data_IF_866594165680
#
_entry.id   IF_866594165680
#
_cell.length_a   1.000
_cell.length_b   1.000
_cell.length_c   1.000
_cell.angle_alpha   90.00
_cell.angle_beta   90.00
_cell.angle_gamma   90.00
#
_symmetry.space_group_name_H-M   'P 1'
#
loop_
_entity.id
_entity.type
_entity.pdbx_description
1 polymer ?
#
# COMPACT_ATOMS: atom_id res chain seq x y z
N UNK A 1 -33.10 -15.30 -38.30
CA UNK A 1 -33.13 -15.60 -36.60
C UNK A 1 -31.74 -15.75 -36.36
N UNK A 2 -30.64 -17.01 -37.09
CA UNK A 2 -29.77 -16.99 -36.14
C UNK A 2 -28.85 -16.39 -36.53
N UNK A 3 -28.41 -15.05 -37.43
CA UNK A 3 -27.49 -14.22 -37.34
C UNK A 3 -27.78 -13.25 -36.27
N UNK A 4 -28.70 -13.30 -35.53
CA UNK A 4 -29.04 -12.00 -34.45
C UNK A 4 -28.65 -12.62 -33.38
N UNK A 5 -28.79 -14.05 -33.17
CA UNK A 5 -28.75 -15.29 -32.08
C UNK A 5 -27.15 -14.42 -31.76
N UNK A 6 -26.42 -14.69 -33.19
CA UNK A 6 -24.93 -14.46 -32.73
C UNK A 6 -24.20 -13.35 -32.13
N UNK A 7 -24.69 -11.93 -32.86
CA UNK A 7 -24.74 -10.83 -32.49
C UNK A 7 -25.18 -10.50 -30.95
N UNK A 8 -26.03 -10.86 -30.56
CA UNK A 8 -26.29 -11.03 -29.09
C UNK A 8 -25.55 -11.50 -28.02
N UNK A 9 -25.20 -13.11 -28.74
CA UNK A 9 -23.80 -13.75 -28.05
C UNK A 9 -22.87 -12.75 -27.76
N UNK A 10 -22.18 -12.14 -29.06
CA UNK A 10 -21.22 -11.59 -28.75
C UNK A 10 -21.40 -9.98 -28.02
N UNK A 11 -22.51 -9.63 -28.08
CA UNK A 11 -22.45 -7.96 -27.40
C UNK A 11 -22.96 -8.46 -25.47
N UNK A 12 -23.34 -9.94 -25.36
CA UNK A 12 -23.07 -10.21 -23.62
C UNK A 12 -21.71 -10.65 -23.61
N UNK A 13 -20.83 -11.42 -24.22
CA UNK A 13 -19.80 -11.48 -23.84
C UNK A 13 -18.70 -9.93 -24.10
N UNK A 14 -18.82 -9.45 -24.40
CA UNK A 14 -18.44 -7.82 -24.89
C UNK A 14 -18.77 -7.37 -23.53
N UNK A 15 -19.94 -7.13 -22.82
CA UNK A 15 -20.44 -6.39 -21.75
C UNK A 15 -19.66 -7.30 -20.89
N UNK A 16 -19.68 -8.77 -20.67
CA UNK A 16 -19.12 -8.87 -19.26
C UNK A 16 -17.69 -9.30 -18.90
N UNK A 17 -17.11 -8.83 -19.96
CA UNK A 17 -15.12 -8.74 -20.23
C UNK A 17 -15.44 -6.92 -19.63
N UNK A 18 -16.28 -5.80 -20.21
CA UNK A 18 -16.12 -4.99 -19.19
C UNK A 18 -16.78 -5.02 -18.07
N UNK A 19 -17.38 -5.45 -17.45
CA UNK A 19 -17.65 -5.78 -16.10
C UNK A 19 -16.74 -6.29 -15.66
N UNK A 20 -15.91 -7.00 -15.66
CA UNK A 20 -14.99 -7.64 -14.84
C UNK A 20 -13.61 -6.91 -14.70
N UNK A 21 -13.66 -5.82 -14.33
CA UNK A 21 -12.40 -5.17 -14.33
C UNK A 21 -12.16 -4.74 -13.18
N UNK A 22 -10.83 -5.30 -12.68
CA UNK A 22 -10.88 -5.31 -11.19
C UNK A 22 -9.77 -4.00 -10.55
N UNK A 23 -10.23 -3.79 -9.86
CA UNK A 23 -10.36 -2.43 -8.90
C UNK A 23 -8.50 -2.59 -8.44
N UNK A 24 -7.40 -1.78 -8.84
CA UNK A 24 -5.99 -2.09 -8.26
C UNK A 24 -5.38 -0.96 -8.75
N UNK A 25 -4.67 -1.06 -7.37
CA UNK A 25 -3.68 0.01 -7.27
C UNK A 25 -2.42 -0.58 -7.06
N UNK A 26 -1.03 0.11 -7.43
CA UNK A 26 0.23 0.16 -7.17
C UNK A 26 0.87 0.92 -6.49
N UNK A 27 1.55 0.09 -5.84
CA UNK A 27 2.12 0.63 -4.79
C UNK A 27 3.63 0.85 -5.19
N UNK A 28 4.59 1.94 -4.98
CA UNK A 28 5.84 2.11 -5.26
C UNK A 28 6.87 2.74 -4.29
N UNK A 29 7.85 2.86 -3.73
CA UNK A 29 8.54 3.54 -3.43
C UNK A 29 9.38 4.33 -4.30
N UNK A 30 9.40 5.53 -4.23
CA UNK A 30 10.21 6.08 -5.33
C UNK A 30 11.44 7.25 -5.05
N UNK A 31 11.46 7.24 -4.23
CA UNK A 31 12.93 7.71 -2.91
C UNK A 31 13.17 7.21 -1.89
N UNK A 32 14.08 7.12 -1.22
CA UNK A 32 14.39 6.15 -0.08
C UNK A 32 16.24 7.05 0.46
N UNK A 33 16.28 8.15 1.31
CA UNK A 33 17.54 8.56 1.83
C UNK A 33 17.00 8.08 3.23
N UNK A 34 18.55 7.54 3.62
CA UNK A 34 19.18 7.16 5.49
C UNK A 34 19.94 8.28 5.56
N UNK A 35 19.58 8.90 7.22
CA UNK A 35 20.49 10.12 7.86
C UNK A 35 21.26 8.88 8.71
N UNK A 36 21.82 9.47 9.74
CA UNK A 36 22.61 8.95 10.89
C UNK A 36 21.01 8.29 11.84
N UNK A 37 20.12 9.26 11.88
CA UNK A 37 19.14 8.75 12.85
C UNK A 37 17.54 8.52 12.18
N UNK A 38 17.69 8.93 10.75
CA UNK A 38 16.07 8.71 10.35
C UNK A 38 16.35 7.73 8.84
N UNK A 39 15.22 6.81 8.45
CA UNK A 39 14.83 6.45 6.91
C UNK A 39 13.74 7.34 6.65
N UNK A 40 13.69 8.33 5.53
CA UNK A 40 12.54 9.15 4.93
C UNK A 40 12.81 8.37 3.23
N UNK A 41 11.67 8.04 3.12
CA UNK A 41 11.05 7.31 2.09
C UNK A 41 9.61 8.36 1.33
N UNK A 42 9.62 7.58 0.20
CA UNK A 42 8.59 8.75 -0.46
C UNK A 42 7.97 7.27 -1.30
N UNK A 43 6.29 7.16 -0.83
CA UNK A 43 5.45 6.20 -1.17
C UNK A 43 4.26 6.58 -2.62
N UNK A 44 4.37 6.16 -3.30
CA UNK A 44 3.49 6.59 -4.77
C UNK A 44 2.37 5.57 -4.81
N UNK A 45 1.06 5.88 -4.27
CA UNK A 45 0.03 4.85 -4.69
C UNK A 45 -0.86 5.42 -5.75
N UNK A 46 -0.57 4.27 -7.20
CA UNK A 46 -1.08 4.63 -8.39
C UNK A 46 -1.81 3.90 -8.79
N UNK A 47 -3.40 4.75 -8.86
CA UNK A 47 -4.62 3.58 -9.47
C UNK A 47 -4.19 3.02 -10.96
N UNK A 48 -3.89 2.02 -11.05
CA UNK A 48 -3.75 1.55 -12.65
C UNK A 48 -5.26 0.65 -13.13
N UNK A 49 -6.10 0.09 -12.52
CA UNK A 49 -7.47 0.76 -13.03
C UNK A 49 -8.03 1.59 -13.83
N UNK A 50 -9.06 1.09 -15.02
CA UNK A 50 -9.59 2.17 -15.47
C UNK A 50 -10.88 2.77 -14.95
N UNK A 51 -10.94 2.75 -13.86
CA UNK A 51 -12.04 3.10 -13.16
C UNK A 51 -12.08 4.10 -11.64
N UNK A 52 -12.61 4.56 -11.20
CA UNK A 52 -11.76 5.70 -10.16
C UNK A 52 -11.69 4.36 -8.76
N UNK A 53 -10.86 4.85 -8.05
CA UNK A 53 -10.78 4.54 -6.75
C UNK A 53 -10.88 5.12 -5.50
N UNK A 54 -11.57 4.33 -4.55
CA UNK A 54 -11.52 5.00 -3.07
C UNK A 54 -10.57 3.98 -2.25
N UNK A 55 -9.67 4.87 -1.42
CA UNK A 55 -8.88 4.14 -0.74
C UNK A 55 -8.97 4.48 0.75
N UNK A 56 -8.47 4.27 1.39
CA UNK A 56 -7.63 4.85 2.72
C UNK A 56 -6.50 5.79 2.90
N UNK A 57 -6.09 6.84 3.45
CA UNK A 57 -4.91 7.65 3.49
C UNK A 57 -3.89 6.83 4.35
N UNK A 58 -2.83 6.25 3.94
CA UNK A 58 -1.80 5.95 4.75
C UNK A 58 -1.00 6.70 5.62
N UNK A 59 -0.86 6.29 6.73
CA UNK A 59 -0.69 7.23 7.77
C UNK A 59 0.84 6.72 8.65
N UNK A 60 1.62 7.37 8.94
CA UNK A 60 2.77 6.78 9.84
C UNK A 60 2.41 5.86 11.02
N UNK A 61 1.05 6.78 11.60
CA UNK A 61 0.78 5.97 12.93
C UNK A 61 0.14 4.46 12.70
N UNK A 62 -0.32 4.15 10.96
CA UNK A 62 -0.67 2.71 11.04
C UNK A 62 0.18 1.62 11.28
N UNK A 63 1.51 2.02 10.96
CA UNK A 63 2.60 1.32 10.90
C UNK A 63 2.42 0.26 12.43
N UNK A 64 1.82 0.99 13.44
CA UNK A 64 1.91 0.65 14.57
C UNK A 64 0.79 -0.19 14.67
N UNK A 65 -0.15 0.07 13.82
CA UNK A 65 -1.81 -0.94 13.85
C UNK A 65 -1.48 -1.54 13.14
N UNK A 66 -0.40 -1.93 12.30
CA UNK A 66 -0.31 -3.16 11.31
C UNK A 66 -0.93 -3.16 10.04
N UNK A 67 -1.54 -2.53 9.91
CA UNK A 67 -2.21 -1.97 8.39
C UNK A 67 -0.74 -1.34 7.47
N UNK A 68 0.26 -1.02 7.85
CA UNK A 68 1.19 -1.17 6.67
C UNK A 68 2.13 -1.66 7.57
N UNK A 69 3.07 -2.67 6.89
CA UNK A 69 4.57 -3.26 7.07
C UNK A 69 5.51 -2.63 6.41
N UNK A 70 6.35 -2.54 7.47
CA UNK A 70 8.10 -1.99 6.70
C UNK A 70 8.78 -2.95 6.90
N UNK A 71 9.73 -3.57 6.00
CA UNK A 71 10.66 -4.87 6.04
C UNK A 71 11.80 -3.96 4.97
N UNK A 72 12.69 -4.29 6.38
CA UNK A 72 14.03 -4.28 5.72
C UNK A 72 14.88 -5.41 5.86
N UNK A 73 15.85 -5.44 4.57
CA UNK A 73 16.49 -6.74 4.15
C UNK A 73 18.00 -6.31 4.72
N UNK A 74 18.87 -7.18 5.50
CA UNK A 74 20.30 -6.88 5.23
C UNK A 74 21.16 -7.33 4.03
N UNK A 75 21.29 -6.66 2.66
CA UNK A 75 21.38 -7.03 1.45
C UNK A 75 22.84 -8.83 1.40
N UNK A 76 23.77 -8.73 2.98
CA UNK A 76 24.58 -9.50 3.20
C UNK A 76 23.78 -11.08 3.37
N UNK A 77 23.77 -11.19 4.28
CA UNK A 77 22.71 -12.01 5.49
C UNK A 77 21.33 -12.26 5.80
N UNK A 78 20.68 -11.90 4.37
CA UNK A 78 18.99 -11.39 4.63
C UNK A 78 18.65 -11.51 5.78
N UNK A 79 18.89 -11.15 6.97
CA UNK A 79 18.62 -10.63 8.03
C UNK A 79 17.27 -9.75 7.59
N UNK A 80 16.18 -10.29 8.51
CA UNK A 80 15.07 -9.59 8.14
C UNK A 80 15.41 -8.44 9.38
N UNK A 81 15.23 -7.29 9.33
CA UNK A 81 14.90 -6.18 10.66
C UNK A 81 13.62 -5.65 10.39
N UNK A 82 12.55 -5.97 11.17
CA UNK A 82 11.37 -5.74 11.47
C UNK A 82 11.57 -4.34 12.18
N UNK A 83 10.22 -3.30 11.86
CA UNK A 83 9.78 -2.46 12.69
C UNK A 83 9.36 -2.36 13.68
N UNK A 84 9.41 -2.01 14.60
CA UNK A 84 8.75 -2.87 16.59
C UNK A 84 8.31 -2.06 16.58
N UNK A 85 6.70 -2.55 17.23
CA UNK A 85 5.75 -1.72 17.48
C UNK A 85 6.00 -0.27 18.33
N UNK A 86 4.76 -0.04 17.63
CA UNK A 86 4.43 1.84 18.61
C UNK A 86 3.52 1.23 20.35
N UNK A 87 3.16 -0.01 20.16
CA UNK A 87 2.12 0.10 21.38
C UNK A 87 2.75 -1.85 21.56
N UNK A 88 2.77 -1.88 22.78
CA UNK A 88 2.80 -3.56 22.84
C UNK A 88 1.48 -3.94 23.41
N UNK A 89 0.95 -3.43 23.15
CA UNK A 89 -0.94 -4.00 23.31
C UNK A 89 -1.26 -3.89 21.74
N UNK A 90 -1.34 -5.45 21.08
CA UNK A 90 -2.32 -4.88 19.63
C UNK A 90 -3.49 -4.09 20.21
N UNK A 91 -3.75 -2.99 19.52
CA UNK A 91 -5.02 -2.19 19.42
C UNK A 91 -5.78 -3.17 18.60
N UNK A 92 -7.11 -3.30 19.56
CA UNK A 92 -8.39 -3.74 18.44
C UNK A 92 -8.56 -2.90 17.68
N UNK A 93 -8.66 -2.83 16.60
CA UNK A 93 -9.27 -1.61 15.70
C UNK A 93 -10.16 -1.89 15.65
N UNK A 94 -10.97 -0.84 16.07
CA UNK A 94 -12.72 -0.49 16.00
C UNK A 94 -12.84 -0.51 14.46
N UNK A 95 -13.75 0.04 13.83
CA UNK A 95 -13.97 -0.09 12.54
C UNK A 95 -13.64 1.61 11.97
N UNK A 96 -13.01 1.49 10.89
CA UNK A 96 -12.43 3.12 10.17
C UNK A 96 -13.34 3.64 10.00
N UNK A 97 -13.94 5.08 10.64
CA UNK A 97 -14.85 5.46 9.45
C UNK A 97 -14.47 6.12 8.54
N UNK A 98 -14.40 6.34 7.15
CA UNK A 98 -13.89 6.97 6.32
C UNK A 98 -14.91 8.04 5.94
N UNK A 99 -14.02 9.41 5.99
CA UNK A 99 -14.84 10.46 5.51
C UNK A 99 -13.63 11.58 4.54
N UNK A 100 -13.72 12.53 4.01
CA UNK A 100 -13.00 13.32 2.83
C UNK A 100 -11.49 13.88 3.66
N UNK A 101 -11.75 13.75 5.12
CA UNK A 101 -9.65 13.84 5.62
C UNK A 101 -9.09 12.39 5.55
N UNK A 102 -9.51 11.42 5.81
CA UNK A 102 -8.76 10.02 5.56
C UNK A 102 -8.57 9.37 4.39
N UNK A 103 -9.52 9.51 3.27
CA UNK A 103 -9.17 8.81 1.79
C UNK A 103 -8.70 9.77 0.99
N UNK A 104 -8.77 8.74 -0.19
CA UNK A 104 -7.71 8.51 -1.16
C UNK A 104 -8.94 8.35 -2.28
N UNK A 105 -9.48 9.40 -3.10
CA UNK A 105 -9.90 9.33 -4.24
C UNK A 105 -8.82 9.55 -5.80
N UNK A 106 -9.08 8.62 -6.11
CA UNK A 106 -7.99 8.24 -7.10
C UNK A 106 -8.35 8.12 -8.74
N UNK A 107 -8.34 8.46 -9.29
CA UNK A 107 -9.12 8.20 -10.87
C UNK A 107 -8.17 7.63 -11.88
N UNK A 108 -8.58 7.04 -12.76
CA UNK A 108 -7.74 6.03 -13.67
C UNK A 108 -6.29 6.88 -13.76
N UNK A 109 -5.03 6.40 -13.88
CA UNK A 109 -3.90 6.12 -13.45
C UNK A 109 -3.23 7.51 -13.04
N UNK A 110 -4.32 8.08 -12.08
CA UNK A 110 -3.81 9.37 -10.95
C UNK A 110 -3.05 8.44 -10.05
N UNK A 111 -1.98 9.50 -9.67
CA UNK A 111 -1.04 8.85 -8.38
C UNK A 111 -0.89 10.08 -7.22
N UNK A 112 -1.28 9.70 -6.37
CA UNK A 112 -0.72 10.10 -5.22
C UNK A 112 0.51 9.56 -4.35
N UNK A 113 1.50 10.94 -3.64
CA UNK A 113 2.41 10.44 -2.78
C UNK A 113 2.24 10.90 -1.49
N UNK A 114 2.80 9.58 -0.57
CA UNK A 114 2.90 9.88 1.03
C UNK A 114 4.27 9.56 1.37
N UNK A 115 4.45 10.32 2.03
CA UNK A 115 6.16 10.71 2.95
C UNK A 115 5.86 10.03 4.39
N UNK A 116 6.78 9.44 4.37
CA UNK A 116 7.45 8.79 5.51
C UNK A 116 8.87 8.77 6.80
N UNK A 117 8.40 9.05 7.60
CA UNK A 117 9.98 9.27 8.23
C UNK A 117 10.40 8.36 9.21
N UNK A 118 10.68 7.25 9.39
CA UNK A 118 11.39 6.56 10.25
C UNK A 118 12.27 6.88 11.66
N UNK A 119 12.10 6.77 12.59
CA UNK A 119 13.57 6.60 13.24
C UNK A 119 14.08 5.32 13.74
N UNK A 120 15.24 5.23 13.31
CA UNK A 120 15.74 3.95 13.26
C UNK A 120 16.65 3.50 14.68
N UNK A 121 15.83 4.53 15.59
CA UNK A 121 15.76 3.73 17.12
C UNK A 121 14.37 2.77 17.20
N UNK A 122 13.61 2.97 16.38
CA UNK A 122 12.34 1.66 16.87
C UNK A 122 12.61 0.83 15.33
N UNK A 123 13.65 0.18 14.79
CA UNK A 123 14.30 -0.55 13.84
C UNK A 123 15.10 -1.78 14.86
N UNK A 124 14.15 -3.10 15.12
CA UNK A 124 14.64 -4.27 15.80
C UNK A 124 15.95 -4.65 15.08
N UNK A 125 17.00 -4.58 16.06
CA UNK A 125 18.29 -5.41 16.28
C UNK A 125 19.07 -4.44 15.32
N UNK A 126 18.88 -3.10 15.21
CA UNK A 126 19.69 -1.84 15.04
C UNK A 126 20.42 -1.86 13.93
N UNK A 127 19.99 -1.10 12.60
CA UNK A 127 21.09 -1.38 11.45
C UNK A 127 22.44 -0.77 11.67
N UNK A 128 23.09 -1.96 11.36
CA UNK A 128 24.50 -1.49 11.65
C UNK A 128 24.73 -0.48 10.19
N UNK A 129 25.65 0.42 10.90
CA UNK A 129 26.27 1.77 10.36
C UNK A 129 27.32 0.98 8.52
N UNK A 130 27.30 1.71 7.43
CA UNK A 130 27.57 1.41 6.42
C UNK A 130 27.67 0.20 5.80
N UNK A 131 26.38 -0.52 5.95
CA UNK A 131 26.07 -1.89 5.55
C UNK A 131 24.31 -1.03 4.19
N UNK A 132 24.56 -2.37 3.21
CA UNK A 132 23.20 -1.94 2.72
C UNK A 132 22.25 -2.85 2.70
N UNK A 133 20.69 -1.76 2.52
CA UNK A 133 19.36 -3.41 2.97
C UNK A 133 18.71 -2.66 1.97
N UNK A 134 17.77 -3.72 1.79
CA UNK A 134 16.55 -3.70 0.91
C UNK A 134 15.23 -3.17 1.98
N UNK A 135 14.52 -2.36 1.51
CA UNK A 135 13.41 -1.82 2.12
C UNK A 135 12.42 -2.08 0.98
N UNK A 136 10.95 -2.59 1.64
CA UNK A 136 9.97 -2.77 1.15
C UNK A 136 8.69 -2.16 2.24
N UNK A 137 7.28 -2.14 1.58
CA UNK A 137 6.13 -1.67 1.98
C UNK A 137 5.25 -2.40 1.84
N UNK A 138 4.18 -3.00 2.90
CA UNK A 138 2.73 -3.72 2.76
C UNK A 138 2.13 -2.98 3.13
N UNK A 139 1.03 -2.95 2.47
CA UNK A 139 -0.55 -2.16 2.94
C UNK A 139 -1.44 -3.07 2.93
N UNK A 140 -1.80 -3.40 4.05
CA UNK A 140 -2.83 -4.28 4.60
C UNK A 140 -4.55 -3.47 4.74
N UNK A 141 -5.13 -3.89 3.61
CA UNK A 141 -6.37 -3.35 3.87
C UNK A 141 -7.91 -4.41 3.48
N UNK A 142 -7.12 -5.78 3.27
CA UNK A 142 -7.60 -7.26 3.47
C UNK A 142 -8.29 -7.59 5.01
N UNK A 143 -9.83 -7.78 5.16
CA UNK A 143 -10.18 -7.23 6.20
C UNK A 143 -10.48 -6.43 7.10
N UNK A 144 -9.63 -5.08 6.81
CA UNK A 144 -9.57 -3.63 7.89
C UNK A 144 -11.36 -3.64 8.06
N UNK A 145 -12.04 -3.20 9.21
CA UNK A 145 -13.78 -2.86 8.92
C UNK A 145 -13.25 -1.44 8.75
N UNK A 146 -14.27 -1.20 7.27
CA UNK A 146 -14.19 0.32 6.57
C UNK A 146 -16.06 0.86 6.90
N UNK A 147 -15.89 2.01 8.12
CA UNK A 147 -17.25 1.97 8.13
C UNK A 147 -17.52 3.28 6.99
N UNK A 148 -18.49 3.45 5.89
CA UNK A 148 -18.56 4.11 4.92
C UNK A 148 -19.72 4.24 3.53
N UNK A 149 -20.15 5.15 3.00
CA UNK A 149 -21.16 5.35 2.52
C UNK A 149 -20.52 5.62 0.64
N UNK A 150 -19.24 5.90 0.73
CA UNK A 150 -18.36 5.51 -0.63
C UNK A 150 -18.03 4.59 -1.17
N UNK A 151 -18.54 4.60 -2.74
CA UNK A 151 -18.60 3.72 -3.24
C UNK A 151 -17.27 3.35 -3.72
N UNK A 152 -17.18 2.29 -4.66
CA UNK A 152 -15.87 2.01 -4.82
C UNK A 152 -14.04 1.60 -4.20
N UNK A 153 -14.85 1.39 -2.91
CA UNK A 153 -13.74 1.53 -1.86
C UNK A 153 -12.66 0.10 -2.32
N UNK A 154 -11.28 0.13 -2.40
CA UNK A 154 -10.71 -0.58 -1.90
C UNK A 154 -10.60 -1.54 -0.95
N UNK A 155 -10.15 -2.95 -0.97
CA UNK A 155 -10.09 -3.65 0.48
C UNK A 155 -9.47 -4.63 0.17
N UNK A 156 -8.25 -4.25 -0.28
CA UNK A 156 -7.26 -5.53 -0.79
C UNK A 156 -5.57 -5.20 -0.46
N UNK A 157 -5.04 -6.36 -0.09
CA UNK A 157 -4.01 -6.16 0.49
C UNK A 157 -2.98 -5.67 -0.56
N UNK A 158 -1.52 -4.68 -0.54
CA UNK A 158 -0.84 -4.03 -1.90
C UNK A 158 0.44 -4.09 -1.36
N UNK A 159 1.14 -4.88 -1.83
CA UNK A 159 2.39 -4.75 -1.70
C UNK A 159 3.84 -4.15 -2.70
N UNK A 160 4.82 -3.22 -2.39
CA UNK A 160 5.69 -2.14 -3.26
C UNK A 160 7.04 -3.09 -3.52
N UNK A 161 7.82 -1.99 -4.55
CA UNK A 161 8.59 -2.81 -5.07
C UNK A 161 9.68 -2.53 -3.82
N UNK A 162 11.32 -3.47 -3.87
CA UNK A 162 11.78 -3.29 -3.27
C UNK A 162 12.98 -2.24 -3.69
N UNK A 163 13.51 -1.24 -2.68
CA UNK A 163 14.75 -0.19 -3.05
C UNK A 163 15.59 -0.80 -1.81
N UNK A 164 17.02 -0.50 -2.84
CA UNK A 164 17.91 -0.58 -2.13
C UNK A 164 18.74 0.86 -1.14
N UNK A 165 18.96 0.52 -0.02
CA UNK A 165 19.58 1.46 0.32
C UNK A 165 20.78 1.81 1.51
N UNK A 166 21.57 2.66 1.73
CA UNK A 166 23.12 2.33 2.12
C UNK A 166 22.43 2.92 3.94
N UNK A 167 22.70 2.59 5.31
CA UNK A 167 22.62 2.94 6.45
C UNK A 167 23.84 3.85 6.52
N UNK A 168 23.44 4.96 6.46
CA UNK A 168 24.77 5.93 7.25
C UNK A 168 24.68 5.96 8.69
#
# INVERSE_FOLDING_TARGET
MKKYMAILGLLVVLNSTLFGQEKRIKLEIIDCISTETNISFSLAIKNISNQPIVTYIPKQDDICYGLIKITIVDMQNDKVHEFYPCTFNAADLDCITLDCHNTLFLKPNETSIQKFKLHKKHIYSHLKRGKSYKLFVEWYLKGVCFKTNLKNLLQEDVSSNKIDFRNK
#
